data_IF_311871247691
#
_entry.id   IF_311871247691
#
_cell.length_a   1.000
_cell.length_b   1.000
_cell.length_c   1.000
_cell.angle_alpha   90.00
_cell.angle_beta   90.00
_cell.angle_gamma   90.00
#
_symmetry.space_group_name_H-M   'P 1'
#
loop_
_entity.id
_entity.type
_entity.pdbx_description
1 polymer ?
#
# COMPACT_ATOMS: atom_id res chain seq x y z
N UNK A 1 7.07 -14.84 -0.45
CA UNK A 1 6.08 -13.85 -0.11
C UNK A 1 6.31 -13.45 0.20
N UNK A 2 6.43 -11.38 0.10
CA UNK A 2 6.99 -10.13 1.07
C UNK A 2 5.59 -9.97 1.34
N UNK A 3 5.84 -9.39 2.36
CA UNK A 3 4.58 -8.56 2.81
C UNK A 3 4.82 -6.98 3.25
N UNK A 4 4.40 -5.85 2.06
CA UNK A 4 5.02 -4.68 2.75
C UNK A 4 3.83 -3.77 3.42
N UNK A 5 4.30 -2.81 4.27
CA UNK A 5 3.10 -2.29 4.65
C UNK A 5 3.57 -0.87 4.44
N UNK A 6 2.15 -0.05 3.93
CA UNK A 6 2.28 1.43 3.47
C UNK A 6 1.65 2.48 4.96
N UNK A 7 2.34 3.35 4.88
CA UNK A 7 1.24 4.55 5.75
C UNK A 7 1.67 5.77 4.54
N UNK A 8 -0.11 5.72 4.46
CA UNK A 8 -0.32 7.09 3.93
C UNK A 8 -1.60 8.02 4.94
N UNK A 9 -1.84 9.80 4.29
CA UNK A 9 -2.24 10.40 4.88
C UNK A 9 -3.33 10.47 4.17
N UNK A 10 -3.18 10.89 2.52
CA UNK A 10 -4.42 10.83 1.50
C UNK A 10 -4.58 10.21 0.06
N UNK A 11 -5.50 9.88 -0.58
CA UNK A 11 -5.71 9.00 -1.22
C UNK A 11 -4.78 9.09 -2.16
N UNK A 12 -4.19 10.49 -2.50
CA UNK A 12 -3.21 10.92 -4.01
C UNK A 12 -1.48 9.86 -3.52
N UNK A 13 -1.35 10.11 -1.96
CA UNK A 13 -0.01 9.33 -1.83
C UNK A 13 -0.07 7.96 -1.83
N UNK A 14 -1.50 7.15 -1.41
CA UNK A 14 -2.24 6.06 -1.97
C UNK A 14 -1.50 5.72 -2.95
N UNK A 15 -2.21 6.18 -3.78
CA UNK A 15 -2.45 5.81 -5.52
C UNK A 15 -0.98 6.02 -5.84
N UNK A 16 -0.17 7.37 -5.64
CA UNK A 16 1.04 7.13 -6.43
C UNK A 16 1.83 6.22 -5.88
N UNK A 17 2.09 5.78 -4.09
CA UNK A 17 2.89 4.79 -3.99
C UNK A 17 2.31 3.49 -4.70
N UNK A 18 0.99 2.83 -4.95
CA UNK A 18 1.06 1.74 -5.29
C UNK A 18 1.46 1.83 -6.66
N UNK A 19 1.15 2.80 -7.36
CA UNK A 19 1.98 2.93 -9.08
C UNK A 19 3.45 2.48 -9.10
N UNK A 20 4.13 3.65 -7.77
CA UNK A 20 5.58 3.20 -8.28
C UNK A 20 6.07 1.56 -7.98
N UNK A 21 4.96 0.77 -7.02
CA UNK A 21 5.90 -0.08 -6.60
C UNK A 21 5.10 -1.05 -8.10
N UNK A 22 3.78 -0.92 -8.33
CA UNK A 22 3.32 -1.88 -9.52
C UNK A 22 4.16 -1.67 -10.59
N UNK A 23 5.05 -0.64 -11.10
CA UNK A 23 5.82 -0.39 -11.55
C UNK A 23 7.26 -1.90 -11.73
N UNK A 24 7.48 -2.39 -10.60
CA UNK A 24 9.17 -2.74 -10.09
C UNK A 24 8.25 -4.29 -9.53
N UNK A 25 7.22 -4.43 -9.19
CA UNK A 25 7.01 -5.90 -8.57
C UNK A 25 5.14 -6.34 -8.74
N UNK A 26 4.86 -7.47 -8.78
CA UNK A 26 3.67 -8.21 -9.16
C UNK A 26 3.04 -7.88 -7.90
N UNK A 27 2.07 -7.04 -7.49
CA UNK A 27 1.37 -6.75 -6.31
C UNK A 27 0.44 -8.59 -6.40
N UNK A 28 0.10 -8.88 -5.42
CA UNK A 28 -1.04 -9.85 -5.86
C UNK A 28 -1.89 -9.98 -4.99
N UNK A 29 -2.16 -9.23 -3.95
CA UNK A 29 -2.85 -8.34 -2.98
C UNK A 29 -2.99 -7.57 -2.29
N UNK A 30 -3.83 -6.52 -2.10
CA UNK A 30 -4.29 -5.50 -1.35
C UNK A 30 -5.02 -5.70 -0.06
N UNK A 31 -4.82 -5.27 1.17
CA UNK A 31 -5.75 -5.40 2.23
C UNK A 31 -6.81 -4.58 2.63
N UNK A 32 -7.77 -4.74 3.16
CA UNK A 32 -8.48 -3.77 3.58
C UNK A 32 -7.57 -2.51 3.98
N UNK A 33 -7.78 -1.34 3.76
CA UNK A 33 -7.11 0.06 4.93
C UNK A 33 -7.62 0.03 5.56
N UNK A 34 -6.87 0.26 6.83
CA UNK A 34 -7.06 0.50 8.39
C UNK A 34 -6.73 2.17 9.06
N UNK A 35 -7.48 2.88 9.28
CA UNK A 35 -6.90 3.88 9.82
C UNK A 35 -6.39 3.65 11.14
N UNK A 36 -5.56 4.61 11.27
CA UNK A 36 -4.27 4.41 12.91
C UNK A 36 -3.62 5.82 13.28
N UNK A 37 -4.50 6.81 13.94
CA UNK A 37 -4.54 8.00 14.49
C UNK A 37 -4.62 8.75 12.69
N UNK A 38 -3.60 9.75 12.76
CA UNK A 38 -3.88 10.42 11.66
C UNK A 38 -3.30 10.33 10.61
N UNK A 39 -2.85 8.53 10.13
CA UNK A 39 -2.70 7.96 8.96
C UNK A 39 -3.84 6.92 8.97
N UNK A 40 -3.67 6.64 7.27
CA UNK A 40 -3.95 5.56 7.21
C UNK A 40 -3.05 4.39 6.61
N UNK A 41 -3.34 2.79 7.13
CA UNK A 41 -1.91 1.81 6.84
C UNK A 41 -2.81 0.75 5.37
N UNK A 42 -2.29 0.26 4.88
CA UNK A 42 -2.54 -1.25 3.97
C UNK A 42 -1.40 -2.00 3.82
N UNK A 43 -1.92 -2.86 3.68
CA UNK A 43 -0.86 -4.23 3.78
C UNK A 43 -0.61 -4.57 2.05
N UNK A 44 0.18 -4.81 1.45
CA UNK A 44 0.43 -5.48 0.01
C UNK A 44 1.41 -6.85 -0.29
N UNK A 45 0.96 -7.45 -0.37
CA UNK A 45 1.50 -8.94 -0.47
C UNK A 45 2.07 -8.59 -1.95
N UNK A 46 3.13 -8.87 -2.19
CA UNK A 46 4.04 -9.09 -3.43
C UNK A 46 5.12 -10.00 -3.84
N UNK A 47 4.86 -10.21 -4.82
CA UNK A 47 5.73 -12.16 -5.37
C UNK A 47 7.14 -11.12 -5.70
#
# INVERSE_FOLDING_TARGET
MIKLQIKYKTDDEKNKMISILSAGVTIKKISKESKSGKYYRLYLDIE
#
